data_IF_798646672722
#
_entry.id   IF_798646672722
#
_cell.length_a   1.000
_cell.length_b   1.000
_cell.length_c   1.000
_cell.angle_alpha   90.00
_cell.angle_beta   90.00
_cell.angle_gamma   90.00
#
_symmetry.space_group_name_H-M   'P 1'
#
loop_
_entity.id
_entity.type
_entity.pdbx_description
1 polymer ?
#
# COMPACT_ATOMS: atom_id res chain seq x y z
N UNK A 1 23.22 21.35 -0.23
CA UNK A 1 21.39 21.36 -0.19
C UNK A 1 21.11 20.29 -0.70
N UNK A 2 20.68 19.57 -0.32
CA UNK A 2 20.03 18.58 -1.59
C UNK A 2 18.70 18.81 -1.96
N UNK A 3 18.47 18.91 -3.65
CA UNK A 3 17.17 19.51 -3.97
C UNK A 3 16.29 18.51 -4.17
N UNK A 4 15.64 18.04 -3.06
CA UNK A 4 13.97 17.33 -3.01
C UNK A 4 13.10 18.01 -3.81
N UNK A 5 13.32 17.85 -5.23
CA UNK A 5 12.16 18.04 -5.79
C UNK A 5 11.48 16.82 -6.25
N UNK A 6 10.75 16.36 -5.58
CA UNK A 6 9.78 15.57 -5.72
C UNK A 6 8.81 15.75 -6.74
N UNK A 7 9.04 14.87 -7.92
CA UNK A 7 8.10 15.09 -8.88
C UNK A 7 6.74 14.42 -8.44
N UNK A 8 6.88 13.04 -8.00
CA UNK A 8 5.44 12.27 -7.49
C UNK A 8 5.96 11.13 -6.20
N UNK A 9 5.25 11.15 -5.05
CA UNK A 9 5.19 10.54 -4.09
C UNK A 9 3.91 9.86 -3.78
N UNK A 10 4.46 8.57 -3.59
CA UNK A 10 3.30 7.83 -2.48
C UNK A 10 4.03 7.47 -0.76
N UNK A 11 2.72 7.86 -0.42
CA UNK A 11 2.87 7.33 1.58
C UNK A 11 1.96 6.40 1.49
N UNK A 12 2.58 4.90 1.87
CA UNK A 12 1.89 3.82 2.15
C UNK A 12 1.60 3.40 3.89
N UNK A 13 0.41 3.56 4.28
CA UNK A 13 0.07 3.49 5.75
C UNK A 13 -0.10 2.04 5.32
N UNK A 14 0.37 1.30 6.74
CA UNK A 14 -0.25 -0.15 6.81
C UNK A 14 -0.75 -0.25 7.75
N UNK A 15 -1.82 -1.34 8.75
CA UNK A 15 -1.58 -1.47 9.96
C UNK A 15 -0.76 -1.92 10.83
N UNK A 16 0.43 -2.37 10.40
CA UNK A 16 1.80 -2.99 11.64
C UNK A 16 2.83 -1.97 11.70
N UNK A 17 3.35 -0.98 10.21
CA UNK A 17 4.14 -0.12 10.10
C UNK A 17 5.61 -0.66 9.58
N UNK A 18 6.35 0.00 9.28
CA UNK A 18 7.75 -0.87 8.98
C UNK A 18 8.64 -0.39 9.90
N UNK A 19 9.31 -1.89 10.76
CA UNK A 19 10.28 -1.63 11.70
C UNK A 19 11.48 -1.09 10.92
N UNK A 20 11.68 0.27 11.42
CA UNK A 20 13.28 0.46 11.19
C UNK A 20 14.10 0.30 12.44
N UNK A 21 15.14 0.25 12.63
CA UNK A 21 15.94 -0.39 13.76
C UNK A 21 15.56 0.77 15.22
N UNK A 22 15.65 1.79 14.84
CA UNK A 22 15.93 2.94 16.11
C UNK A 22 14.64 3.98 16.30
N UNK A 23 13.35 3.87 15.90
CA UNK A 23 12.15 4.53 16.38
C UNK A 23 10.89 3.53 15.75
N UNK A 24 9.83 3.20 16.62
CA UNK A 24 8.87 2.57 16.28
C UNK A 24 7.84 3.47 16.02
N UNK A 25 7.48 4.24 15.35
CA UNK A 25 6.52 5.28 14.80
C UNK A 25 5.49 4.05 14.38
N UNK A 26 4.44 3.35 14.47
CA UNK A 26 3.91 3.30 13.96
C UNK A 26 3.04 3.93 12.32
N UNK A 27 2.60 3.00 12.04
CA UNK A 27 1.93 3.58 10.72
C UNK A 27 1.08 4.24 10.65
N UNK A 28 0.04 4.17 11.55
CA UNK A 28 -1.26 5.07 11.63
C UNK A 28 -0.09 6.50 12.67
N UNK A 29 0.44 6.58 13.64
CA UNK A 29 1.25 7.78 13.68
C UNK A 29 1.60 8.62 12.50
N UNK A 30 2.24 8.26 11.79
CA UNK A 30 2.72 8.43 10.29
C UNK A 30 1.63 9.07 9.75
N UNK A 31 0.25 8.36 9.44
CA UNK A 31 -0.51 9.09 9.09
C UNK A 31 -1.22 9.87 9.41
N UNK A 32 -1.36 9.58 11.11
CA UNK A 32 -2.33 11.07 11.28
C UNK A 32 -0.81 12.17 11.38
N UNK A 33 0.09 12.29 11.45
CA UNK A 33 1.35 13.22 11.40
C UNK A 33 1.12 13.96 9.82
N UNK A 34 1.28 13.24 9.26
CA UNK A 34 0.92 13.21 7.51
C UNK A 34 -0.61 14.40 7.49
N UNK A 35 -1.81 13.77 7.91
CA UNK A 35 -3.01 14.48 8.01
C UNK A 35 -3.01 15.20 9.07
N UNK A 36 -2.73 15.36 10.07
CA UNK A 36 -1.90 16.73 10.61
C UNK A 36 -1.27 17.88 10.01
N UNK A 37 -0.25 17.61 9.08
CA UNK A 37 0.27 18.61 8.52
C UNK A 37 -0.69 18.97 7.30
N UNK A 38 -1.24 18.18 6.35
CA UNK A 38 -2.24 18.46 5.48
C UNK A 38 -3.21 19.20 6.25
N UNK A 39 -4.22 18.68 6.78
CA UNK A 39 -5.12 19.47 7.83
C UNK A 39 -4.62 20.71 8.47
N UNK A 40 -3.44 21.46 8.94
CA UNK A 40 -2.70 21.84 9.31
C UNK A 40 -3.55 21.99 10.94
N UNK A 41 -3.81 21.07 11.31
CA UNK A 41 -4.99 20.39 12.55
C UNK A 41 -4.21 21.61 13.81
N UNK A 42 -2.95 21.86 13.80
CA UNK A 42 -2.31 22.61 14.97
C UNK A 42 -1.45 24.24 14.39
N UNK A 43 -2.16 24.45 13.82
CA UNK A 43 -2.09 26.01 13.70
C UNK A 43 -1.70 27.10 14.69
N UNK A 44 -2.40 26.63 15.97
CA UNK A 44 -2.25 27.70 16.98
C UNK A 44 -1.33 28.47 18.04
N UNK A 45 -0.24 27.31 17.55
CA UNK A 45 1.16 27.76 18.62
C UNK A 45 2.68 28.21 18.14
N UNK A 46 2.18 28.89 17.01
CA UNK A 46 3.84 29.49 16.02
C UNK A 46 3.81 30.48 15.26
N UNK A 47 2.49 31.72 15.67
CA UNK A 47 2.26 32.72 15.59
C UNK A 47 3.65 33.82 16.23
N UNK A 48 4.79 33.23 16.94
CA UNK A 48 5.26 34.42 17.34
C UNK A 48 6.70 34.06 16.15
N UNK A 49 7.06 35.72 15.73
CA UNK A 49 8.44 35.49 14.91
C UNK A 49 7.77 35.45 13.85
N UNK A 50 7.05 36.02 12.39
CA UNK A 50 8.19 37.35 11.76
C UNK A 50 6.85 38.28 10.43
N UNK A 51 6.28 38.77 11.59
CA UNK A 51 5.71 39.89 10.05
C UNK A 51 6.44 40.49 9.44
N UNK A 52 6.86 39.61 7.92
CA UNK A 52 7.44 40.81 6.61
C UNK A 52 6.66 39.99 5.89
N UNK A 53 5.88 40.99 5.12
CA UNK A 53 5.40 41.20 3.78
C UNK A 53 4.29 40.25 3.00
N UNK A 54 3.03 40.49 3.28
CA UNK A 54 2.33 39.83 1.87
C UNK A 54 2.60 39.26 1.05
N UNK A 55 1.84 37.86 1.20
CA UNK A 55 1.67 37.36 0.79
C UNK A 55 0.08 36.17 0.66
N UNK A 56 -0.94 36.23 0.22
CA UNK A 56 -2.11 35.61 -0.19
C UNK A 56 -1.81 34.78 0.39
N UNK A 57 -2.14 34.02 1.09
CA UNK A 57 -2.70 32.96 1.77
C UNK A 57 -3.95 32.77 1.23
N UNK A 58 -4.16 31.85 0.20
CA UNK A 58 -5.40 31.44 -0.16
C UNK A 58 -5.37 29.65 0.30
N UNK A 59 -5.92 29.28 1.22
CA UNK A 59 -6.31 28.00 1.65
C UNK A 59 -7.26 27.42 1.35
N UNK A 60 -7.70 26.19 0.43
CA UNK A 60 -8.59 25.86 -0.52
C UNK A 60 -9.56 24.58 0.38
N UNK A 61 -10.33 24.44 1.28
CA UNK A 61 -10.79 23.36 1.63
C UNK A 61 -12.20 22.79 1.16
N UNK A 62 -12.11 21.64 0.70
CA UNK A 62 -13.54 20.66 -0.01
C UNK A 62 -14.08 20.24 1.41
N UNK A 63 -15.23 20.89 1.78
CA UNK A 63 -16.62 20.14 2.00
C UNK A 63 -16.40 18.84 3.01
N UNK A 64 -16.83 18.84 4.15
CA UNK A 64 -18.20 18.73 4.85
C UNK A 64 -18.19 19.15 6.51
N UNK A 65 -18.76 19.68 6.77
CA UNK A 65 -19.24 20.39 8.31
C UNK A 65 -18.50 19.80 9.58
N UNK A 66 -17.32 19.47 9.42
CA UNK A 66 -16.49 18.86 10.38
C UNK A 66 -15.23 19.44 10.57
N UNK A 67 -15.09 19.59 12.37
CA UNK A 67 -14.05 19.90 12.43
C UNK A 67 -13.07 19.26 12.36
N UNK A 68 -11.47 19.72 11.61
CA UNK A 68 -10.49 18.82 11.58
C UNK A 68 -10.10 17.44 11.97
N UNK A 69 -10.35 17.60 13.91
CA UNK A 69 -10.42 16.41 14.37
C UNK A 69 -11.72 15.63 14.06
N UNK A 70 -12.64 15.60 13.87
CA UNK A 70 -13.83 14.89 13.47
C UNK A 70 -14.05 14.04 12.66
N UNK A 71 -12.91 14.64 11.42
CA UNK A 71 -12.51 14.23 10.04
C UNK A 71 -11.71 13.10 10.17
N UNK A 72 -10.68 13.65 10.90
CA UNK A 72 -9.52 12.80 11.65
C UNK A 72 -10.10 11.32 12.34
N UNK A 73 -10.82 11.51 13.27
CA UNK A 73 -12.05 10.44 14.03
C UNK A 73 -12.82 9.57 12.20
N UNK A 74 -13.12 10.05 12.13
CA UNK A 74 -14.16 9.33 10.85
C UNK A 74 -13.16 8.81 9.97
N UNK A 75 -11.92 8.82 9.52
CA UNK A 75 -11.28 8.13 9.05
C UNK A 75 -10.19 7.29 9.43
N UNK A 76 -10.22 7.28 10.86
CA UNK A 76 -9.33 6.43 12.07
C UNK A 76 -10.49 5.01 12.25
N UNK A 77 -11.87 5.68 12.14
CA UNK A 77 -13.07 4.72 12.42
C UNK A 77 -12.92 3.58 11.22
N UNK A 78 -12.89 4.39 9.79
CA UNK A 78 -13.46 3.67 8.77
C UNK A 78 -12.19 3.20 8.41
N UNK A 79 -11.15 3.44 8.70
CA UNK A 79 -10.10 2.22 8.92
C UNK A 79 -10.27 0.85 9.71
N UNK A 80 -10.60 1.37 10.90
CA UNK A 80 -10.57 0.59 11.86
C UNK A 80 -11.96 -0.52 11.30
N UNK A 81 -13.10 -0.50 11.09
CA UNK A 81 -14.04 -1.20 10.52
C UNK A 81 -13.57 -1.73 9.23
N UNK A 82 -12.84 -1.22 7.94
CA UNK A 82 -12.30 -1.75 7.02
C UNK A 82 -11.52 -3.14 7.27
N UNK A 83 -10.36 -3.13 8.78
CA UNK A 83 -9.39 -3.12 9.11
C UNK A 83 -10.25 -4.70 9.36
N UNK A 84 -11.83 -4.92 10.59
CA UNK A 84 -12.36 -5.44 11.33
C UNK A 84 -12.80 -6.62 10.29
N UNK A 85 -13.44 -6.07 9.25
CA UNK A 85 -13.89 -6.62 8.21
C UNK A 85 -12.90 -8.10 7.55
N UNK A 86 -11.75 -8.05 7.38
CA UNK A 86 -10.65 -8.88 7.33
C UNK A 86 -10.02 -9.77 8.15
N UNK A 87 -9.77 -8.77 9.80
CA UNK A 87 -9.61 -10.14 10.85
C UNK A 87 -11.09 -10.98 10.99
N UNK A 88 -12.31 -11.10 10.64
CA UNK A 88 -12.80 -11.84 10.60
C UNK A 88 -12.72 -12.88 9.33
N UNK A 89 -11.62 -12.84 8.53
CA UNK A 89 -11.60 -13.88 7.66
C UNK A 89 -10.41 -14.76 7.83
N UNK A 90 -9.76 -14.60 9.36
CA UNK A 90 -8.43 -15.61 9.94
C UNK A 90 -9.53 -15.97 11.21
N UNK A 91 -9.80 -16.91 10.93
CA UNK A 91 -10.38 -17.99 12.67
C UNK A 91 -8.88 -18.05 13.23
N UNK A 92 -8.89 -16.99 14.10
CA UNK A 92 -7.49 -17.70 15.15
C UNK A 92 -7.75 -18.51 15.79
N UNK A 93 -8.82 -19.04 16.19
CA UNK A 93 -8.86 -20.86 16.80
C UNK A 93 -8.48 -21.27 15.86
N UNK A 94 -8.85 -21.42 14.50
CA UNK A 94 -8.57 -22.28 13.40
C UNK A 94 -6.97 -22.57 13.31
N UNK A 95 -6.33 -21.38 13.49
CA UNK A 95 -4.48 -20.83 13.53
C UNK A 95 -4.50 -21.54 14.34
N UNK A 96 -4.72 -21.67 15.69
CA UNK A 96 -4.02 -22.08 17.16
C UNK A 96 -3.92 -23.51 16.62
N UNK A 97 -5.06 -23.92 16.38
CA UNK A 97 -5.15 -25.22 16.19
C UNK A 97 -4.19 -26.04 15.13
N UNK A 98 -4.37 -25.17 13.72
CA UNK A 98 -3.81 -26.08 13.01
C UNK A 98 -2.19 -25.74 13.18
N UNK A 99 -1.69 -24.78 14.22
CA UNK A 99 -0.75 -24.65 14.39
C UNK A 99 0.18 -26.03 15.77
N UNK A 100 -0.89 -26.12 16.74
CA UNK A 100 -0.80 -27.24 17.70
C UNK A 100 -0.35 -28.98 16.70
N UNK A 101 -1.37 -28.90 15.86
CA UNK A 101 -1.01 -29.89 15.16
C UNK A 101 -0.25 -30.04 14.30
N UNK A 102 0.27 -28.99 13.85
CA UNK A 102 1.84 -29.13 12.70
C UNK A 102 2.50 -29.55 13.89
N UNK A 103 2.59 -28.75 15.39
CA UNK A 103 3.44 -29.33 15.97
C UNK A 103 3.36 -30.74 16.29
N UNK A 104 3.01 -31.36 16.44
CA UNK A 104 2.47 -32.38 17.07
C UNK A 104 2.61 -33.32 16.63
N UNK A 105 2.26 -33.37 14.96
CA UNK A 105 2.72 -34.21 13.43
C UNK A 105 4.32 -33.95 13.39
N UNK A 106 4.91 -32.70 14.02
CA UNK A 106 6.52 -32.58 14.07
C UNK A 106 7.19 -33.56 14.36
N UNK A 107 6.70 -33.64 15.85
CA UNK A 107 7.26 -33.91 16.80
C UNK A 107 6.92 -35.58 16.49
N UNK A 108 5.68 -35.85 16.35
CA UNK A 108 5.68 -37.13 15.83
C UNK A 108 6.68 -37.92 14.70
N UNK A 109 6.96 -36.94 13.63
CA UNK A 109 7.80 -37.32 12.60
C UNK A 109 9.33 -37.67 13.20
N UNK A 110 9.27 -36.47 13.62
CA UNK A 110 11.15 -36.21 14.39
C UNK A 110 11.51 -37.44 15.13
N UNK A 111 10.73 -38.06 15.69
CA UNK A 111 11.04 -39.50 16.58
C UNK A 111 11.50 -40.95 15.75
N UNK A 112 11.10 -40.38 14.62
CA UNK A 112 11.52 -41.46 13.09
C UNK A 112 12.52 -40.93 12.24
N UNK A 113 12.55 -39.81 11.87
CA UNK A 113 12.76 -39.30 10.87
C UNK A 113 13.60 -38.13 11.05
N UNK A 114 15.37 -38.01 10.77
CA UNK A 114 15.81 -36.87 11.53
C UNK A 114 14.99 -35.98 9.98
N UNK A 115 14.64 -34.36 10.92
CA UNK A 115 13.65 -33.71 10.03
C UNK A 115 14.43 -32.66 8.92
N UNK A 116 15.43 -32.79 9.02
CA UNK A 116 16.91 -31.95 8.10
C UNK A 116 16.69 -32.57 6.61
N UNK A 117 16.35 -34.21 6.64
CA UNK A 117 17.00 -35.05 5.39
C UNK A 117 15.08 -34.39 4.59
N UNK A 118 14.03 -35.04 5.51
CA UNK A 118 12.67 -34.65 5.23
C UNK A 118 12.65 -33.20 4.53
N UNK A 119 13.07 -32.17 5.25
CA UNK A 119 13.23 -31.08 4.45
C UNK A 119 13.95 -31.04 3.23
N UNK A 120 14.86 -31.07 2.96
CA UNK A 120 15.47 -31.48 1.67
C UNK A 120 15.18 -32.43 0.46
N UNK A 121 13.98 -33.24 0.76
CA UNK A 121 13.23 -33.99 0.55
C UNK A 121 11.97 -33.30 -0.39
N UNK A 122 11.43 -32.68 0.60
CA UNK A 122 10.52 -31.93 0.27
C UNK A 122 10.82 -30.48 -1.06
N UNK A 123 11.96 -30.56 -1.12
CA UNK A 123 12.44 -29.42 -2.48
C UNK A 123 12.34 -29.93 -3.28
N UNK A 124 12.33 -31.51 -3.53
CA UNK A 124 12.52 -32.03 -4.77
C UNK A 124 10.87 -32.79 -4.88
N UNK A 125 10.63 -33.05 -4.31
CA UNK A 125 8.86 -33.78 -3.90
C UNK A 125 7.92 -33.35 -3.27
N UNK A 126 6.82 -33.57 -3.61
CA UNK A 126 5.74 -33.32 -2.36
C UNK A 126 4.95 -34.50 -2.42
N UNK A 127 5.19 -35.79 -3.00
CA UNK A 127 4.53 -37.00 -3.14
C UNK A 127 5.20 -37.65 -1.78
N UNK A 128 4.72 -37.92 -0.70
CA UNK A 128 4.82 -38.79 0.92
C UNK A 128 5.84 -40.14 0.66
N UNK A 129 5.24 -40.70 -0.09
CA UNK A 129 5.55 -42.48 -0.88
C UNK A 129 7.40 -41.68 -1.59
N UNK A 130 7.66 -41.09 -2.50
CA UNK A 130 8.79 -40.65 -2.85
C UNK A 130 9.31 -40.40 -1.70
N UNK A 131 9.09 -39.24 -0.96
CA UNK A 131 10.67 -38.69 0.03
C UNK A 131 10.37 -40.23 0.92
N UNK A 132 9.51 -41.17 1.47
CA UNK A 132 9.94 -41.72 2.15
C UNK A 132 11.15 -42.71 1.36
N UNK A 133 10.61 -43.34 -0.17
CA UNK A 133 11.37 -44.19 -0.75
C UNK A 133 13.11 -43.29 -0.53
N UNK A 134 13.19 -42.31 -0.78
CA UNK A 134 13.99 -41.35 -1.15
C UNK A 134 15.28 -41.04 0.45
N UNK A 135 14.23 -41.27 1.24
CA UNK A 135 14.93 -41.07 2.61
C UNK A 135 15.42 -42.94 3.18
N UNK A 136 14.39 -43.77 2.49
CA UNK A 136 15.40 -45.69 2.60
C UNK A 136 16.39 -45.61 2.46
N UNK A 137 16.47 -44.86 0.90
CA UNK A 137 17.56 -45.54 -0.43
C UNK A 137 18.58 -44.69 -0.47
N UNK A 138 18.01 -43.26 -0.71
CA UNK A 138 19.20 -42.51 -1.15
C UNK A 138 20.19 -41.82 0.10
N UNK A 139 18.90 -41.82 1.71
CA UNK A 139 19.77 -41.29 2.46
C UNK A 139 19.89 -41.98 4.33
N UNK A 140 19.65 -43.34 3.41
CA UNK A 140 19.94 -44.38 4.15
C UNK A 140 19.50 -44.59 6.09
N UNK A 141 18.16 -43.82 6.11
CA UNK A 141 17.71 -43.61 7.12
C UNK A 141 17.28 -45.09 7.86
N UNK A 142 18.12 -45.35 9.14
CA UNK A 142 17.79 -46.37 10.02
C UNK A 142 16.59 -46.87 10.18
N UNK A 143 16.27 -48.13 10.53
CA UNK A 143 14.94 -48.71 11.08
C UNK A 143 14.05 -48.10 10.27
N UNK A 144 13.52 -47.33 8.70
CA UNK A 144 12.77 -47.04 8.35
C UNK A 144 12.81 -48.31 6.96
N UNK A 145 11.60 -48.79 6.76
CA UNK A 145 10.61 -49.64 5.73
C UNK A 145 9.80 -48.28 4.83
N UNK A 146 10.44 -48.29 3.18
CA UNK A 146 10.25 -47.68 2.19
C UNK A 146 8.11 -48.14 2.07
N UNK A 147 7.52 -48.28 2.40
CA UNK A 147 6.23 -49.18 2.51
C UNK A 147 5.66 -49.29 3.82
N UNK A 148 6.69 -48.49 5.11
CA UNK A 148 5.77 -48.24 5.91
C UNK A 148 4.66 -47.46 5.97
N UNK A 149 3.31 -48.07 5.86
CA UNK A 149 1.74 -47.30 6.14
C UNK A 149 1.34 -46.72 7.35
N UNK A 150 2.02 -46.64 8.00
CA UNK A 150 2.06 -45.49 9.55
C UNK A 150 2.56 -44.28 9.02
N UNK A 151 4.04 -44.66 8.63
CA UNK A 151 5.12 -43.68 8.36
C UNK A 151 4.34 -42.46 7.47
N UNK A 152 4.17 -43.68 6.48
CA UNK A 152 3.85 -42.65 5.21
C UNK A 152 2.00 -41.63 5.29
N UNK A 153 1.55 -42.17 6.45
CA UNK A 153 0.22 -41.77 6.77
C UNK A 153 1.14 -40.25 7.56
N UNK A 154 2.06 -40.63 8.35
CA UNK A 154 2.35 -39.60 9.02
C UNK A 154 2.77 -37.98 8.61
N UNK A 155 3.51 -38.65 7.30
CA UNK A 155 4.19 -37.99 6.23
C UNK A 155 3.63 -37.11 5.81
N UNK A 156 2.63 -38.00 5.14
CA UNK A 156 1.27 -37.42 4.26
C UNK A 156 0.71 -35.64 5.54
N UNK A 157 0.23 -36.24 6.14
CA UNK A 157 -0.49 -35.34 7.11
C UNK A 157 0.45 -33.98 7.92
N UNK A 158 1.63 -34.27 7.59
CA UNK A 158 2.52 -33.56 8.37
C UNK A 158 2.91 -32.21 7.08
N UNK A 159 3.03 -32.96 5.88
CA UNK A 159 3.12 -32.53 4.62
C UNK A 159 1.73 -31.19 4.21
N UNK A 160 0.88 -32.20 4.61
CA UNK A 160 -0.78 -31.08 4.37
C UNK A 160 -0.93 -30.29 5.49
N UNK A 161 -0.43 -30.22 6.35
CA UNK A 161 -0.39 -29.38 7.79
C UNK A 161 0.84 -28.19 7.72
N UNK A 162 2.00 -28.62 6.79
CA UNK A 162 2.99 -28.43 6.24
C UNK A 162 2.29 -26.82 5.25
N UNK A 163 1.78 -27.21 4.23
CA UNK A 163 1.28 -26.43 3.19
C UNK A 163 -0.12 -25.65 4.01
N UNK A 164 -0.98 -26.03 4.48
CA UNK A 164 -1.88 -24.78 5.50
C UNK A 164 -1.43 -24.21 6.41
N UNK A 165 0.00 -24.65 7.05
CA UNK A 165 0.55 -23.49 7.71
C UNK A 165 1.05 -22.04 6.74
N UNK A 166 1.84 -22.93 5.67
CA UNK A 166 2.65 -21.97 4.72
C UNK A 166 1.10 -20.81 3.97
N UNK A 167 -0.16 -21.45 3.56
CA UNK A 167 -1.34 -20.44 3.52
C UNK A 167 -1.43 -19.89 4.37
N UNK A 168 -1.70 -20.30 5.43
CA UNK A 168 -2.20 -19.67 6.51
C UNK A 168 -1.11 -18.36 6.71
N UNK A 169 0.17 -18.39 6.78
CA UNK A 169 1.12 -17.30 7.05
C UNK A 169 1.14 -16.21 5.63
N UNK A 170 0.92 -17.19 4.46
CA UNK A 170 0.86 -15.83 3.34
C UNK A 170 -0.37 -15.31 3.44
N UNK A 171 -1.74 -15.65 3.87
CA UNK A 171 -3.05 -14.64 4.30
C UNK A 171 -2.57 -13.96 5.32
N UNK A 172 -2.30 -14.28 6.28
CA UNK A 172 -1.84 -13.56 7.44
C UNK A 172 -0.63 -12.35 7.35
N UNK A 173 0.50 -12.56 6.52
CA UNK A 173 1.29 -11.92 6.13
C UNK A 173 0.93 -10.83 5.21
N UNK A 174 0.41 -10.91 4.31
CA UNK A 174 -0.75 -10.02 3.34
C UNK A 174 -1.36 -9.38 4.06
N UNK A 175 -2.43 -9.43 4.94
CA UNK A 175 -2.44 -9.03 5.93
C UNK A 175 -2.38 -7.87 6.68
N UNK A 176 -1.46 -8.55 7.41
CA UNK A 176 -0.64 -7.01 7.90
C UNK A 176 0.33 -6.28 7.71
N UNK A 177 0.54 -6.16 6.22
CA UNK A 177 1.27 -5.67 5.68
C UNK A 177 0.23 -4.60 4.37
N UNK A 178 -0.67 -4.82 4.66
CA UNK A 178 -1.65 -4.49 3.59
C UNK A 178 -1.88 -2.93 3.63
N UNK A 179 -2.18 -2.23 2.97
CA UNK A 179 -1.88 -0.71 2.58
C UNK A 179 -2.82 -0.49 2.73
N UNK A 180 -3.72 0.49 4.07
CA UNK A 180 -4.92 0.85 3.87
C UNK A 180 -4.88 2.22 3.78
N UNK A 181 -4.48 3.30 3.70
CA UNK A 181 -4.43 4.57 3.55
C UNK A 181 -3.35 4.68 2.37
N UNK A 182 -3.46 5.31 1.38
CA UNK A 182 -2.52 5.82 0.63
C UNK A 182 -2.53 7.23 0.42
N UNK A 183 -1.76 7.80 0.46
CA UNK A 183 -1.46 8.95 0.15
C UNK A 183 -0.75 9.42 -1.01
N UNK A 184 -1.40 10.24 -1.88
CA UNK A 184 -0.96 10.55 -3.74
C UNK A 184 -0.44 12.06 -3.39
N UNK A 185 0.77 12.51 -3.83
CA UNK A 185 0.99 13.68 -3.65
C UNK A 185 1.34 14.16 -5.15
N UNK A 186 1.10 15.11 -6.12
CA UNK A 186 1.26 15.12 -6.82
C UNK A 186 1.58 16.94 -7.30
N UNK A 187 2.79 17.16 -7.62
CA UNK A 187 3.38 18.26 -8.07
C UNK A 187 2.58 19.24 -8.90
N UNK A 188 2.05 20.65 -8.57
CA UNK A 188 1.42 21.05 -9.81
C UNK A 188 2.21 22.19 -10.88
N UNK A 189 1.80 21.82 -11.87
CA UNK A 189 2.93 22.49 -13.14
C UNK A 189 3.45 24.40 -12.50
N UNK A 190 4.22 24.49 -12.66
CA UNK A 190 4.80 26.29 -12.52
C UNK A 190 4.53 26.92 -13.29
N UNK A 191 4.19 28.17 -12.86
CA UNK A 191 3.74 29.02 -13.45
C UNK A 191 2.48 28.91 -13.95
N UNK A 192 1.60 28.13 -13.27
CA UNK A 192 -0.02 27.60 -13.40
C UNK A 192 -0.95 28.68 -12.87
N UNK A 193 -2.51 29.14 -13.21
CA UNK A 193 -3.07 29.56 -12.69
C UNK A 193 -3.39 28.43 -11.57
N UNK A 194 -3.22 29.23 -9.98
CA UNK A 194 -3.46 28.46 -9.28
C UNK A 194 -4.69 29.48 -7.93
N UNK A 195 -5.06 30.81 -8.96
CA UNK A 195 -6.22 31.79 -8.02
C UNK A 195 -7.71 31.32 -8.60
N UNK A 196 -8.09 29.58 -8.19
CA UNK A 196 -8.80 29.08 -8.29
C UNK A 196 -9.84 28.94 -7.33
N UNK A 197 -11.34 29.22 -7.38
CA UNK A 197 -12.03 29.39 -6.41
C UNK A 197 -12.17 27.91 -5.83
N UNK A 198 -13.15 27.57 -4.38
CA UNK A 198 -13.17 26.43 -3.89
C UNK A 198 -13.74 25.41 -4.59
N UNK A 199 -14.73 25.37 -5.31
CA UNK A 199 -16.03 25.52 -6.48
C UNK A 199 -15.24 24.32 -7.15
N UNK A 200 -14.28 25.47 -8.03
CA UNK A 200 -13.32 24.95 -9.17
C UNK A 200 -12.20 24.38 -8.81
N UNK A 201 -11.23 23.97 -7.88
CA UNK A 201 -10.47 23.20 -7.01
C UNK A 201 -10.99 21.68 -6.81
N UNK A 202 -12.48 21.94 -6.17
CA UNK A 202 -13.48 21.27 -5.41
C UNK A 202 -13.41 19.91 -6.70
N UNK A 203 -14.28 20.57 -8.41
CA UNK A 203 -14.36 19.81 -9.80
C UNK A 203 -13.37 19.19 -10.38
N UNK A 204 -11.87 19.69 -9.87
CA UNK A 204 -11.07 19.29 -10.58
C UNK A 204 -10.16 17.67 -10.02
N UNK A 205 -10.50 18.01 -8.55
CA UNK A 205 -10.18 16.87 -7.66
C UNK A 205 -11.29 15.91 -7.42
N UNK A 206 -12.35 16.03 -7.87
CA UNK A 206 -13.50 15.19 -7.88
C UNK A 206 -13.25 14.53 -9.29
N UNK A 207 -13.15 15.40 -10.40
CA UNK A 207 -12.73 14.67 -11.95
C UNK A 207 -11.72 13.97 -11.69
N UNK A 208 -10.59 14.06 -10.95
CA UNK A 208 -9.09 13.12 -11.21
C UNK A 208 -9.52 12.26 -10.24
N UNK A 209 -10.37 12.44 -9.22
CA UNK A 209 -10.13 10.67 -8.55
C UNK A 209 -11.32 9.78 -9.47
N UNK A 210 -12.73 10.55 -9.85
CA UNK A 210 -13.24 9.49 -11.06
C UNK A 210 -12.84 8.88 -12.40
N UNK A 211 -11.91 9.62 -12.60
CA UNK A 211 -10.35 9.04 -13.50
C UNK A 211 -9.60 8.21 -13.37
N UNK A 212 -8.90 8.28 -12.29
CA UNK A 212 -8.12 7.71 -12.01
C UNK A 212 -8.18 6.50 -10.75
N UNK A 213 -9.21 6.92 -9.98
CA UNK A 213 -9.40 6.19 -8.30
C UNK A 213 -10.61 5.76 -8.25
N UNK A 214 -11.84 5.69 -9.52
CA UNK A 214 -12.69 5.47 -9.63
C UNK A 214 -13.25 4.64 -8.38
N UNK A 215 -12.81 3.71 -7.57
CA UNK A 215 -12.91 2.23 -7.23
C UNK A 215 -12.62 2.26 -5.54
N UNK A 216 -12.02 3.84 -5.43
CA UNK A 216 -11.71 3.98 -4.24
C UNK A 216 -11.58 5.10 -3.31
N UNK A 217 -12.13 5.24 -1.97
CA UNK A 217 -12.76 6.09 -1.69
C UNK A 217 -11.73 7.18 -1.57
N UNK A 218 -12.19 8.82 -1.63
CA UNK A 218 -11.21 9.44 -0.57
C UNK A 218 -11.75 10.03 0.03
N UNK A 219 -11.05 10.00 1.58
CA UNK A 219 -11.22 10.72 2.82
C UNK A 219 -10.91 12.04 2.42
N UNK A 220 -9.60 12.85 1.57
CA UNK A 220 -9.97 14.30 2.05
C UNK A 220 -8.83 14.75 0.35
N UNK A 221 -8.84 15.72 0.65
CA UNK A 221 -7.57 16.03 -0.34
C UNK A 221 -7.06 17.61 0.02
N UNK A 222 -5.78 18.01 -0.12
CA UNK A 222 -5.46 19.13 0.38
C UNK A 222 -4.78 20.22 -0.87
N UNK A 223 -4.39 21.33 -0.89
CA UNK A 223 -3.49 21.90 -1.90
C UNK A 223 -2.56 22.94 -0.74
N UNK A 224 -1.38 22.43 -1.08
CA UNK A 224 -0.25 23.45 -0.90
C UNK A 224 0.02 24.20 -1.56
N UNK A 225 -0.11 25.75 -1.21
CA UNK A 225 0.13 26.80 -2.73
C UNK A 225 1.36 27.31 -1.92
N UNK A 226 1.86 27.41 -0.88
CA UNK A 226 2.97 27.88 -0.08
C UNK A 226 3.50 27.49 0.59
N UNK A 227 3.63 26.21 0.26
CA UNK A 227 5.40 25.15 0.71
C UNK A 227 6.21 25.30 0.47
N UNK A 228 7.25 26.33 0.82
CA UNK A 228 8.18 26.74 0.65
C UNK A 228 8.64 28.06 -0.11
N UNK A 229 10.23 28.26 -0.11
CA UNK A 229 10.55 29.49 -1.23
C UNK A 229 10.27 28.98 -2.70
N UNK A 230 9.89 29.36 -3.57
CA UNK A 230 9.31 29.85 -4.75
C UNK A 230 9.01 28.56 -5.85
N UNK A 231 8.65 27.97 -6.12
CA UNK A 231 7.93 26.34 -7.05
C UNK A 231 8.28 25.42 -6.77
N UNK A 232 6.84 24.94 -5.33
CA UNK A 232 7.10 23.90 -5.15
C UNK A 232 5.14 23.45 -4.50
N UNK A 233 4.35 24.11 -5.35
CA UNK A 233 2.44 23.67 -5.28
C UNK A 233 2.24 22.91 -5.10
N UNK A 234 1.13 21.33 -4.68
CA UNK A 234 1.28 20.46 -4.60
C UNK A 234 -0.12 19.95 -4.28
N UNK A 235 -0.54 19.29 -4.71
CA UNK A 235 -1.65 18.28 -3.95
C UNK A 235 -1.48 17.08 -3.47
N UNK A 236 -2.13 17.02 -2.08
CA UNK A 236 -2.22 15.82 -1.57
C UNK A 236 -3.72 15.15 -1.77
N UNK A 237 -3.86 13.75 -1.71
CA UNK A 237 -5.03 12.74 -1.73
C UNK A 237 -4.47 11.83 -0.79
N UNK A 238 -5.72 11.50 -0.37
CA UNK A 238 -5.64 10.71 1.03
C UNK A 238 -6.64 9.84 0.49
N UNK A 239 -6.52 8.92 0.16
CA UNK A 239 -7.53 7.79 -0.64
C UNK A 239 -7.41 6.71 -0.06
N UNK A 240 -8.60 5.54 0.77
CA UNK A 240 -8.26 4.33 0.85
C UNK A 240 -8.18 3.46 -0.14
N UNK A 241 -7.16 2.37 0.42
CA UNK A 241 -6.26 1.77 -0.45
C UNK A 241 -7.43 0.36 -1.01
N UNK A 242 -8.74 0.14 -0.03
CA UNK A 242 -9.26 -0.30 -0.86
C UNK A 242 -9.76 -0.35 -1.91
N UNK A 243 -10.14 -1.28 -2.80
CA UNK A 243 -11.24 -1.35 -4.21
C UNK A 243 -12.28 -2.23 -4.07
N UNK A 244 -13.22 -0.73 -3.92
CA UNK A 244 -14.54 -1.21 -3.58
C UNK A 244 -15.41 -2.67 -5.10
N UNK A 245 -14.55 -2.80 -5.95
CA UNK A 245 -15.08 -3.31 -7.28
C UNK A 245 -14.46 -4.90 -6.55
N UNK A 246 -12.98 -4.91 -7.04
CA UNK A 246 -12.45 -5.76 -6.61
C UNK A 246 -12.14 -6.75 -5.52
N UNK A 247 -12.19 -6.00 -3.96
CA UNK A 247 -12.18 -6.57 -2.90
C UNK A 247 -10.90 -6.72 -2.32
N UNK A 248 -9.75 -5.93 -2.89
CA UNK A 248 -8.60 -5.97 -2.46
C UNK A 248 -8.05 -4.71 -1.86
N UNK A 249 -6.57 -4.61 -1.58
CA UNK A 249 -6.41 -3.32 -1.15
C UNK A 249 -4.59 -3.12 -2.09
N UNK A 250 -4.65 -3.70 -3.26
CA UNK A 250 -3.44 -3.80 -4.13
C UNK A 250 -3.86 -2.43 -4.74
N UNK A 251 -3.85 -1.10 -4.43
CA UNK A 251 -3.85 0.18 -5.00
C UNK A 251 -2.89 0.38 -5.80
N UNK A 252 -1.22 0.23 -5.36
CA UNK A 252 -0.21 0.55 -5.91
C UNK A 252 -0.04 -0.04 -7.04
N UNK A 253 -0.53 -1.88 -7.32
CA UNK A 253 -0.61 -2.36 -8.33
C UNK A 253 -1.47 -2.33 -9.64
N UNK A 254 -2.42 -1.67 -8.85
CA UNK A 254 -3.42 -1.22 -9.82
C UNK A 254 -3.44 0.05 -10.30
N UNK A 255 -2.80 1.10 -9.87
CA UNK A 255 -2.51 2.31 -10.68
C UNK A 255 -1.04 2.03 -11.30
N UNK A 256 -0.24 1.03 -10.99
CA UNK A 256 1.00 0.91 -11.86
C UNK A 256 0.19 -0.10 -13.11
N UNK A 257 -0.62 -0.76 -13.08
CA UNK A 257 -1.20 -1.76 -14.64
C UNK A 257 -2.03 -0.50 -15.31
N UNK A 258 -2.97 0.25 -14.35
CA UNK A 258 -3.41 1.41 -15.45
C UNK A 258 -2.93 2.34 -16.11
N UNK A 259 -1.55 2.71 -15.48
CA UNK A 259 -0.72 3.64 -16.54
C UNK A 259 -0.13 2.64 -17.43
N UNK A 260 0.74 2.15 -17.39
CA UNK A 260 1.32 0.79 -17.91
C UNK A 260 0.72 0.46 -19.24
N UNK A 261 -0.73 0.20 -18.78
CA UNK A 261 -1.63 -0.47 -19.99
C UNK A 261 -2.73 1.04 -20.91
N UNK A 262 -2.29 2.20 -20.15
CA UNK A 262 -3.36 3.25 -20.97
C UNK A 262 -1.96 3.45 -21.68
N UNK A 263 -0.72 3.47 -21.73
CA UNK A 263 0.54 4.28 -22.51
C UNK A 263 1.54 2.75 -23.29
N UNK A 264 1.07 2.00 -23.06
CA UNK A 264 1.67 0.55 -23.47
C UNK A 264 2.90 0.27 -23.07
N UNK A 265 3.84 0.53 -22.01
CA UNK A 265 4.69 1.00 -21.58
C UNK A 265 5.73 -0.60 -21.74
N UNK A 266 5.25 -1.30 -21.12
CA UNK A 266 5.57 -3.29 -20.64
C UNK A 266 6.66 -3.15 -19.63
N UNK A 267 6.14 -2.12 -18.62
CA UNK A 267 6.77 -2.31 -17.37
C UNK A 267 6.79 -3.39 -16.47
N UNK A 268 7.40 -3.50 -15.99
CA UNK A 268 7.29 -4.59 -14.64
C UNK A 268 7.50 -4.01 -13.26
N UNK A 269 6.55 -3.76 -12.42
CA UNK A 269 6.05 -3.77 -11.62
C UNK A 269 7.17 -4.19 -9.97
N UNK A 270 7.80 -5.38 -10.10
CA UNK A 270 8.98 -5.59 -9.55
C UNK A 270 10.21 -4.79 -9.71
N UNK A 271 10.36 -4.24 -11.01
CA UNK A 271 11.38 -3.38 -11.44
C UNK A 271 11.67 -1.82 -10.94
N UNK A 272 12.68 -1.47 -9.90
CA UNK A 272 12.87 -0.74 -9.22
C UNK A 272 13.12 0.62 -10.41
N UNK A 273 13.63 0.65 -11.48
CA UNK A 273 13.60 1.43 -12.64
C UNK A 273 12.45 2.04 -13.18
N UNK A 274 11.81 0.84 -13.67
CA UNK A 274 10.15 1.14 -14.57
C UNK A 274 9.71 1.78 -13.15
N UNK A 275 9.48 1.86 -11.79
CA UNK A 275 8.76 2.77 -11.07
C UNK A 275 9.18 4.08 -11.35
N UNK A 276 10.67 4.06 -11.30
CA UNK A 276 10.70 5.70 -12.15
C UNK A 276 10.34 6.06 -13.08
N UNK A 277 10.03 5.47 -13.92
CA UNK A 277 9.19 5.94 -15.34
C UNK A 277 7.88 5.71 -15.67
N UNK A 278 6.96 4.89 -14.30
CA UNK A 278 5.94 4.74 -13.94
C UNK A 278 5.34 6.26 -13.68
N UNK A 279 6.57 6.03 -12.06
CA UNK A 279 6.44 7.98 -11.38
C UNK A 279 6.39 9.11 -12.44
N UNK A 280 7.37 8.87 -13.12
CA UNK A 280 7.76 10.19 -14.12
C UNK A 280 5.70 10.89 -15.11
N UNK A 281 5.64 9.31 -15.76
CA UNK A 281 4.53 9.35 -16.75
C UNK A 281 3.02 9.79 -16.08
N UNK A 282 2.87 9.45 -14.85
CA UNK A 282 2.10 9.23 -13.86
C UNK A 282 1.27 10.69 -13.72
N UNK A 283 2.99 11.61 -13.81
CA UNK A 283 3.08 13.07 -13.32
C UNK A 283 2.33 13.82 -14.40
N UNK A 284 3.14 13.31 -15.42
CA UNK A 284 2.92 13.89 -16.50
C UNK A 284 1.37 13.97 -17.35
N UNK A 285 1.08 12.43 -16.54
CA UNK A 285 -0.65 12.22 -17.12
C UNK A 285 -1.43 13.21 -16.06
N UNK A 286 -1.03 13.82 -14.88
CA UNK A 286 -1.73 14.69 -14.28
C UNK A 286 -1.57 15.92 -14.69
N UNK A 287 -0.53 16.36 -15.14
CA UNK A 287 -0.40 17.42 -16.01
C UNK A 287 -0.95 17.73 -17.10
N UNK A 288 -1.42 16.92 -17.66
CA UNK A 288 -2.33 16.79 -19.09
C UNK A 288 -3.41 17.29 -18.45
N UNK A 289 -3.65 16.10 -17.37
CA UNK A 289 -5.39 16.41 -17.11
C UNK A 289 -5.79 17.90 -16.42
N UNK A 290 -4.80 18.02 -15.56
CA UNK A 290 -4.90 19.59 -14.81
C UNK A 290 -5.18 20.71 -15.99
N UNK A 291 -4.57 20.45 -16.67
CA UNK A 291 -4.39 21.80 -18.24
C UNK A 291 -5.47 21.81 -18.95
N UNK A 292 -6.15 19.91 -19.01
CA UNK A 292 -7.24 19.79 -19.66
C UNK A 292 -8.85 21.08 -18.68
N UNK A 293 -8.46 20.37 -17.17
CA UNK A 293 -9.45 20.94 -16.39
C UNK A 293 -9.82 22.92 -16.42
N UNK A 294 -7.89 23.00 -16.64
CA UNK A 294 -8.33 24.40 -16.41
C UNK A 294 -9.01 25.27 -17.57
N UNK A 295 -8.83 24.30 -18.80
CA UNK A 295 -9.50 24.82 -20.08
C UNK A 295 -11.13 24.98 -20.28
N UNK A 296 -11.50 23.93 -19.42
CA UNK A 296 -12.84 23.41 -19.16
C UNK A 296 -13.29 25.19 -18.27
N UNK A 297 -12.52 25.51 -17.53
CA UNK A 297 -13.42 26.95 -16.60
C UNK A 297 -12.50 28.06 -17.14
N UNK A 298 -12.31 27.62 -18.21
CA UNK A 298 -11.59 29.32 -18.84
C UNK A 298 -10.46 29.45 -18.43
N UNK A 299 -10.02 28.89 -17.46
CA UNK A 299 -8.46 29.93 -16.71
C UNK A 299 -7.25 29.15 -17.65
N UNK A 300 -6.29 30.28 -17.78
CA UNK A 300 -4.98 30.64 -18.54
C UNK A 300 -4.38 28.91 -18.14
N UNK A 301 -3.66 28.41 -19.92
CA UNK A 301 -2.86 27.65 -19.72
C UNK A 301 -1.28 27.83 -19.65
N UNK A 302 -0.29 27.33 -19.17
CA UNK A 302 1.15 27.67 -18.94
C UNK A 302 1.53 26.13 -19.62
N UNK A 303 1.21 25.33 -19.37
CA UNK A 303 2.39 24.12 -19.97
C UNK A 303 1.99 23.56 -21.07
N UNK A 304 2.38 23.76 -22.20
CA UNK A 304 2.25 23.11 -22.81
C UNK A 304 3.07 21.68 -23.67
N UNK A 305 2.60 20.74 -24.16
CA UNK A 305 2.79 19.49 -24.05
C UNK A 305 3.92 19.11 -24.82
N UNK A 306 5.04 19.05 -24.60
CA UNK A 306 6.29 18.13 -24.90
C UNK A 306 5.30 16.84 -25.66
N UNK A 307 4.82 16.94 -27.04
CA UNK A 307 4.56 16.20 -28.50
C UNK A 307 5.05 14.68 -27.74
N UNK A 308 4.56 13.52 -27.46
CA UNK A 308 4.72 12.79 -26.99
C UNK A 308 4.59 12.27 -28.88
N UNK A 309 5.90 11.50 -29.28
CA UNK A 309 5.65 11.00 -30.64
C UNK A 309 5.54 9.33 -30.39
#
# INVERSE_FOLDING_TARGET
MGNNTFLYKEINFTKNGKKSFKIRKNCYSQLITSLKHSLRVFEEEKNTYKQTKNTRKMIIFQISILKNEELLLKIEQDIKDNIKKFENINDENERKKILKDFQNSKSSLSKKIPLEMVELELEQSKNAGTILHNLVYKHKVKNLKSHDKRTLKTLENFISLKNKMIELKQKTRKYNNQILVKEVLLKIPEMQELDLKKEEWNIIIKNFKDEYFKNYDLYCSCIHVDEGTENKSHVHLFLSSYNNEKNDFDINKNTFNYINNKYSLNLDFNKKEDHEKFMKQYQEDFYTFFNRQLKELNKKRTYKNLTII
#
